data_IF_793264128198
#
_entry.id   IF_793264128198
#
_cell.length_a   1.000
_cell.length_b   1.000
_cell.length_c   1.000
_cell.angle_alpha   90.00
_cell.angle_beta   90.00
_cell.angle_gamma   90.00
#
_symmetry.space_group_name_H-M   'P 1'
#
loop_
_entity.id
_entity.type
_entity.pdbx_description
1 polymer ?
#
# COMPACT_ATOMS: atom_id res chain seq x y z
N UNK A 1 3.97 9.33 -20.78
CA UNK A 1 4.71 10.15 -20.24
C UNK A 1 4.54 9.71 -18.68
N UNK A 2 5.56 10.04 -17.84
CA UNK A 2 5.50 9.69 -16.41
C UNK A 2 5.23 11.37 -15.79
N UNK A 3 3.68 10.97 -14.95
CA UNK A 3 3.21 12.20 -14.14
C UNK A 3 3.48 12.55 -12.58
N UNK A 4 5.27 13.08 -12.78
CA UNK A 4 5.69 13.33 -11.58
C UNK A 4 5.20 14.85 -10.67
N UNK A 5 5.06 15.59 -11.44
CA UNK A 5 4.49 16.90 -11.31
C UNK A 5 3.06 16.97 -10.81
N UNK A 6 2.16 15.99 -10.91
CA UNK A 6 0.59 15.63 -10.70
C UNK A 6 -0.06 16.72 -11.74
N UNK A 7 0.18 17.20 -13.23
CA UNK A 7 0.01 17.67 -13.83
C UNK A 7 -1.31 17.32 -14.46
N UNK A 8 -1.52 15.83 -14.76
CA UNK A 8 -2.46 15.22 -15.01
C UNK A 8 -3.93 14.44 -14.09
N UNK A 9 -3.02 14.00 -12.94
CA UNK A 9 -4.15 14.03 -11.82
C UNK A 9 -4.87 14.63 -11.39
N UNK A 10 -4.32 15.98 -11.52
CA UNK A 10 -4.98 17.62 -11.06
C UNK A 10 -5.71 17.83 -12.43
N UNK A 11 -5.36 17.62 -13.35
CA UNK A 11 -6.26 18.02 -14.68
C UNK A 11 -7.95 17.04 -14.70
N UNK A 12 -7.75 15.51 -14.13
CA UNK A 12 -8.48 15.04 -13.59
C UNK A 12 -9.42 14.80 -12.68
N UNK A 13 -8.97 15.81 -11.79
CA UNK A 13 -9.01 16.39 -10.27
C UNK A 13 -9.55 15.11 -9.44
N UNK A 14 -8.15 14.07 -9.58
CA UNK A 14 -8.15 12.67 -9.35
C UNK A 14 -8.16 12.87 -7.41
N UNK A 15 -8.52 11.90 -6.78
CA UNK A 15 -7.99 12.08 -5.63
C UNK A 15 -7.69 10.99 -5.01
N UNK A 16 -7.91 9.50 -5.91
CA UNK A 16 -8.21 8.05 -5.50
C UNK A 16 -6.71 8.06 -5.92
N UNK A 17 -6.06 6.78 -4.96
CA UNK A 17 -5.18 5.81 -5.56
C UNK A 17 -5.91 4.32 -5.05
N UNK A 18 -6.00 3.59 -6.31
CA UNK A 18 -6.02 3.39 -7.54
C UNK A 18 -7.19 4.40 -8.22
N UNK A 19 -7.21 4.83 -9.30
CA UNK A 19 -8.19 5.31 -10.19
C UNK A 19 -8.27 5.00 -11.54
N UNK A 20 -9.14 4.60 -11.90
CA UNK A 20 -9.31 4.14 -13.47
C UNK A 20 -10.44 4.59 -14.23
N UNK A 21 -9.66 5.78 -15.19
CA UNK A 21 -10.50 6.22 -16.10
C UNK A 21 -10.81 5.60 -17.60
N UNK A 22 -12.01 5.20 -17.81
CA UNK A 22 -12.33 4.21 -19.07
C UNK A 22 -12.86 5.83 -20.22
N UNK A 23 -11.92 5.12 -21.60
CA UNK A 23 -12.05 6.22 -23.26
C UNK A 23 -12.86 5.34 -23.75
N UNK A 24 -13.63 5.78 -24.80
CA UNK A 24 -14.38 5.41 -25.93
C UNK A 24 -13.15 5.60 -26.77
N UNK A 25 -13.19 4.94 -28.17
CA UNK A 25 -12.60 5.29 -29.25
C UNK A 25 -12.61 6.74 -30.08
N UNK A 26 -13.53 7.64 -29.04
CA UNK A 26 -13.80 8.87 -29.55
C UNK A 26 -12.44 9.84 -28.54
N UNK A 27 -12.00 9.01 -27.59
CA UNK A 27 -11.34 9.93 -26.55
C UNK A 27 -12.23 10.44 -25.45
N UNK A 28 -13.92 10.26 -25.48
CA UNK A 28 -14.39 10.75 -24.64
C UNK A 28 -14.53 9.37 -22.76
N UNK A 29 -14.46 10.17 -21.92
CA UNK A 29 -14.39 9.44 -20.57
C UNK A 29 -15.86 8.65 -20.19
N UNK A 30 -16.08 8.03 -20.58
CA UNK A 30 -17.31 6.77 -20.42
C UNK A 30 -17.91 6.02 -19.20
N UNK A 31 -16.83 6.36 -18.47
CA UNK A 31 -16.48 5.50 -16.75
C UNK A 31 -15.22 5.45 -16.32
N UNK A 32 -16.19 5.74 -14.87
CA UNK A 32 -14.41 5.95 -13.74
C UNK A 32 -14.90 5.02 -12.66
N UNK A 33 -13.32 4.14 -12.05
CA UNK A 33 -13.66 3.68 -10.51
C UNK A 33 -12.86 4.28 -10.06
N UNK A 34 -12.80 4.97 -8.37
CA UNK A 34 -12.28 5.08 -7.61
C UNK A 34 -12.01 4.17 -6.77
N UNK A 35 -10.95 4.01 -6.28
CA UNK A 35 -10.59 3.00 -5.02
C UNK A 35 -10.09 1.55 -5.95
N UNK A 36 -9.89 0.80 -5.04
CA UNK A 36 -9.45 -0.66 -5.24
C UNK A 36 -10.81 -1.62 -5.67
N UNK A 37 -11.01 -2.68 -6.96
CA UNK A 37 -12.47 -3.72 -6.55
C UNK A 37 -12.89 -3.21 -8.20
N UNK A 38 -14.09 -4.03 -8.57
CA UNK A 38 -15.30 -3.75 -9.60
C UNK A 38 -14.50 -3.90 -10.59
N UNK A 39 -13.38 -5.06 -10.58
CA UNK A 39 -13.24 -5.60 -11.32
C UNK A 39 -13.92 -6.14 -12.81
N UNK A 40 -14.69 -6.80 -12.78
CA UNK A 40 -15.72 -7.62 -13.48
C UNK A 40 -16.73 -6.21 -13.38
N UNK A 41 -17.09 -5.00 -13.34
CA UNK A 41 -17.80 -4.25 -13.83
C UNK A 41 -17.29 -3.32 -14.92
N UNK A 42 -15.63 -3.11 -14.31
CA UNK A 42 -14.55 -1.97 -15.01
C UNK A 42 -14.34 -2.78 -16.34
N UNK A 43 -14.31 -4.47 -16.20
CA UNK A 43 -14.04 -5.59 -17.38
C UNK A 43 -15.65 -5.04 -18.72
N UNK A 44 -16.70 -5.50 -17.67
CA UNK A 44 -17.94 -5.35 -18.57
C UNK A 44 -17.64 -3.45 -19.07
N UNK A 45 -17.51 -2.87 -18.94
CA UNK A 45 -17.26 -1.47 -19.19
C UNK A 45 -16.12 -1.84 -20.93
N UNK A 46 -15.09 -2.59 -20.31
CA UNK A 46 -14.11 -2.55 -21.07
C UNK A 46 -14.80 -3.09 -22.87
N UNK A 47 -15.12 -4.24 -22.43
CA UNK A 47 -15.74 -4.96 -23.32
C UNK A 47 -17.05 -3.99 -24.26
N UNK A 48 -17.87 -3.67 -23.19
CA UNK A 48 -18.78 -2.39 -24.08
C UNK A 48 -17.98 -1.61 -25.01
N UNK A 49 -17.17 -0.37 -24.57
CA UNK A 49 -16.44 0.57 -25.41
C UNK A 49 -15.64 -0.58 -26.68
N UNK A 50 -15.49 -1.34 -26.55
CA UNK A 50 -14.78 -2.04 -27.69
C UNK A 50 -15.85 -2.65 -28.63
N UNK A 51 -16.72 -2.76 -28.30
CA UNK A 51 -18.56 -3.40 -29.12
C UNK A 51 -18.71 -1.88 -29.86
N UNK A 52 -18.50 -1.46 -28.73
CA UNK A 52 -19.14 0.39 -29.19
C UNK A 52 -17.90 0.92 -30.65
N UNK A 53 -16.77 0.40 -30.47
CA UNK A 53 -15.39 0.78 -31.59
C UNK A 53 -15.63 -0.57 -32.51
N UNK A 54 -16.57 -0.97 -32.95
CA UNK A 54 -16.32 -1.86 -33.92
C UNK A 54 -15.76 -3.36 -33.94
N UNK A 55 -14.97 -3.66 -32.79
CA UNK A 55 -14.34 -5.05 -32.31
C UNK A 55 -15.74 -6.27 -32.72
N UNK A 56 -14.97 -7.09 -33.52
CA UNK A 56 -16.23 -8.31 -33.84
C UNK A 56 -16.09 -9.58 -32.73
N UNK A 57 -15.01 -9.24 -32.39
CA UNK A 57 -14.28 -10.79 -31.13
C UNK A 57 -14.42 -10.01 -29.86
N UNK A 58 -15.59 -9.42 -29.14
CA UNK A 58 -15.49 -9.53 -27.80
C UNK A 58 -15.56 -10.37 -27.04
N UNK A 59 -14.93 -11.28 -25.79
CA UNK A 59 -15.12 -12.27 -25.36
C UNK A 59 -16.22 -11.96 -24.15
N UNK A 60 -17.23 -12.77 -24.24
CA UNK A 60 -18.36 -12.77 -23.02
C UNK A 60 -18.08 -12.71 -21.85
N UNK A 61 -17.46 -13.22 -21.41
CA UNK A 61 -16.87 -14.15 -20.33
C UNK A 61 -16.30 -13.13 -19.40
N UNK A 62 -16.05 -12.87 -18.20
CA UNK A 62 -14.56 -11.93 -17.47
C UNK A 62 -13.91 -12.70 -17.80
N UNK A 63 -12.37 -12.43 -17.41
CA UNK A 63 -11.60 -12.82 -17.23
C UNK A 63 -10.85 -13.12 -15.63
N UNK A 64 -11.24 -14.23 -14.75
CA UNK A 64 -10.62 -14.46 -13.84
C UNK A 64 -9.05 -14.52 -13.72
N UNK A 65 -8.76 -13.09 -13.64
CA UNK A 65 -7.08 -12.86 -13.16
C UNK A 65 -6.88 -13.89 -11.81
N UNK A 66 -6.05 -14.95 -12.28
CA UNK A 66 -5.49 -15.43 -11.26
C UNK A 66 -4.60 -14.62 -10.10
N UNK A 67 -4.93 -13.48 -9.51
CA UNK A 67 -4.79 -12.45 -8.25
C UNK A 67 -3.87 -13.14 -7.47
N UNK A 68 -2.31 -13.08 -7.23
CA UNK A 68 -1.82 -13.18 -6.41
C UNK A 68 -0.89 -12.34 -5.93
N UNK A 69 -0.88 -12.48 -4.34
CA UNK A 69 0.11 -11.31 -3.47
C UNK A 69 -1.06 -10.15 -3.29
N UNK A 70 -0.35 -8.64 -3.92
CA UNK A 70 -0.73 -7.42 -3.55
C UNK A 70 -2.07 -7.12 -4.47
N UNK A 71 -2.02 -8.15 -5.44
CA UNK A 71 -3.54 -8.32 -6.76
C UNK A 71 -4.56 -8.81 -6.33
N UNK A 72 -4.56 -9.36 -5.18
CA UNK A 72 -6.04 -10.05 -4.47
C UNK A 72 -6.64 -8.83 -3.77
N UNK A 73 -8.18 -8.53 -4.02
CA UNK A 73 -8.70 -7.59 -3.78
C UNK A 73 -9.07 -8.42 -2.31
N UNK A 74 -8.80 -6.76 -1.80
CA UNK A 74 -9.34 -6.48 0.42
C UNK A 74 -10.76 -7.45 0.46
N UNK A 75 -11.04 -7.75 0.95
CA UNK A 75 -12.10 -7.42 1.83
C UNK A 75 -12.58 -6.00 2.18
N UNK A 76 -13.18 -5.57 1.51
CA UNK A 76 -13.63 -4.23 2.31
C UNK A 76 -14.54 -4.16 3.36
N UNK A 77 -15.22 -5.03 4.10
CA UNK A 77 -15.41 -4.83 5.25
C UNK A 77 -14.61 -5.26 6.49
N UNK A 78 -13.29 -5.96 6.22
CA UNK A 78 -12.53 -6.20 6.51
C UNK A 78 -11.31 -4.89 7.05
N UNK A 79 -11.59 -4.08 6.02
CA UNK A 79 -10.39 -3.11 6.46
C UNK A 79 -11.13 -2.01 6.89
N UNK A 80 -10.74 -1.74 8.57
CA UNK A 80 -11.23 -1.14 8.76
C UNK A 80 -10.13 0.01 9.72
N UNK A 81 -8.47 -0.32 8.91
CA UNK A 81 -7.38 0.88 9.10
C UNK A 81 -6.94 1.68 7.74
N UNK A 82 -7.40 3.40 8.02
CA UNK A 82 -6.91 4.18 6.70
C UNK A 82 -5.10 4.35 5.72
N UNK A 83 -5.56 4.90 5.04
CA UNK A 83 -4.52 4.92 4.05
C UNK A 83 -3.73 6.30 5.38
N UNK A 84 -2.43 5.95 5.91
CA UNK A 84 -2.04 6.54 7.12
C UNK A 84 -0.41 7.00 6.52
N UNK A 85 0.09 8.35 6.51
CA UNK A 85 0.57 8.94 5.89
C UNK A 85 1.92 9.24 7.33
N UNK A 86 3.38 8.86 7.12
CA UNK A 86 4.42 9.35 7.89
C UNK A 86 4.75 10.69 8.09
N UNK A 87 4.70 11.74 7.05
CA UNK A 87 4.99 12.66 7.26
C UNK A 87 4.34 14.25 7.55
N UNK A 88 5.15 14.73 7.88
CA UNK A 88 4.73 15.74 9.12
C UNK A 88 3.57 16.72 8.31
N UNK A 89 3.24 16.85 6.86
CA UNK A 89 2.31 17.79 6.36
C UNK A 89 0.77 16.92 6.03
N UNK A 90 0.87 15.55 6.83
CA UNK A 90 -0.25 14.36 6.47
C UNK A 90 -0.27 13.48 7.67
N UNK A 91 0.63 13.79 8.57
CA UNK A 91 0.39 12.90 9.78
C UNK A 91 -1.39 12.88 10.38
N UNK A 92 -1.91 11.91 10.94
CA UNK A 92 -2.61 11.72 11.51
C UNK A 92 -2.13 10.81 12.71
N UNK A 93 -3.02 10.68 13.74
CA UNK A 93 -2.73 9.43 14.68
C UNK A 93 -1.41 9.17 15.07
N UNK A 94 -0.62 9.68 15.03
CA UNK A 94 1.03 9.39 15.87
C UNK A 94 0.73 10.02 17.20
N UNK A 95 0.87 9.05 17.60
CA UNK A 95 1.84 8.95 19.55
C UNK A 95 3.06 8.77 19.77
N UNK A 96 3.47 9.37 20.60
CA UNK A 96 4.58 9.70 21.03
C UNK A 96 5.09 8.15 22.02
N UNK A 97 4.38 8.19 22.75
CA UNK A 97 4.54 7.36 23.74
C UNK A 97 3.10 6.13 24.19
N UNK A 98 3.39 5.33 24.62
CA UNK A 98 2.29 4.40 25.57
C UNK A 98 1.67 3.21 24.27
N UNK A 99 0.57 2.82 24.89
CA UNK A 99 -0.36 1.80 24.17
C UNK A 99 -0.90 2.23 22.71
N UNK A 100 -0.72 1.59 21.62
CA UNK A 100 -1.32 2.32 20.67
C UNK A 100 -2.62 1.64 20.58
N UNK A 101 -3.83 2.34 20.28
CA UNK A 101 -4.88 2.01 20.18
C UNK A 101 -5.26 1.73 18.67
N UNK A 102 -6.47 1.41 18.24
CA UNK A 102 -6.56 0.90 17.10
C UNK A 102 -6.62 2.06 15.94
N UNK A 103 -5.49 2.06 14.91
CA UNK A 103 -4.83 3.14 13.68
C UNK A 103 -4.05 4.33 14.40
N UNK A 104 -3.37 3.75 15.85
CA UNK A 104 -2.43 4.41 16.26
C UNK A 104 -1.42 3.95 15.61
N UNK A 105 -0.21 4.76 15.05
CA UNK A 105 1.03 4.34 15.24
C UNK A 105 2.06 5.32 16.21
N UNK A 106 3.65 4.92 16.14
CA UNK A 106 4.79 5.29 16.78
C UNK A 106 5.88 5.85 15.90
N UNK A 107 6.91 5.85 16.66
CA UNK A 107 8.27 5.80 15.77
C UNK A 107 9.41 5.94 17.31
N UNK A 108 10.10 5.00 17.16
CA UNK A 108 10.94 4.69 18.25
C UNK A 108 12.54 4.97 17.32
N UNK A 109 13.48 5.32 18.13
CA UNK A 109 14.77 5.60 17.43
C UNK A 109 14.85 7.24 16.63
N UNK A 110 15.92 7.77 16.01
CA UNK A 110 16.20 8.56 15.54
C UNK A 110 15.77 9.43 13.92
N UNK A 111 14.52 9.69 13.92
CA UNK A 111 14.33 9.77 12.56
C UNK A 111 13.87 11.42 12.48
N UNK A 112 14.61 11.48 11.12
CA UNK A 112 13.96 12.93 10.41
C UNK A 112 12.96 12.90 9.55
N UNK A 113 11.49 14.08 10.96
CA UNK A 113 10.56 13.59 9.67
C UNK A 113 10.91 15.19 9.16
N UNK A 114 10.29 14.74 7.73
CA UNK A 114 10.15 15.63 6.87
C UNK A 114 8.49 15.52 6.40
N UNK A 115 8.06 16.40 5.60
CA UNK A 115 7.25 17.31 4.99
C UNK A 115 6.34 15.77 3.83
N UNK A 116 7.06 14.94 3.74
CA UNK A 116 6.09 13.80 2.73
C UNK A 116 6.56 12.55 3.58
N UNK A 117 7.83 12.56 4.10
CA UNK A 117 8.23 11.09 4.59
C UNK A 117 9.31 10.96 5.83
N UNK A 118 9.60 9.88 6.19
CA UNK A 118 10.10 9.69 7.92
C UNK A 118 11.22 9.45 7.22
N UNK A 119 12.98 9.67 7.53
CA UNK A 119 13.90 8.82 6.91
C UNK A 119 14.92 8.72 8.63
N UNK A 120 15.47 7.42 8.33
CA UNK A 120 16.26 6.98 9.79
C UNK A 120 17.12 7.76 9.67
N UNK A 121 17.75 7.88 10.45
CA UNK A 121 18.92 8.77 10.72
C UNK A 121 20.18 7.55 11.01
N UNK A 122 19.95 6.44 12.09
CA UNK A 122 20.57 5.22 12.75
C UNK A 122 19.85 4.43 12.43
N UNK A 123 20.73 3.28 12.90
CA UNK A 123 20.36 2.03 12.56
C UNK A 123 19.57 1.79 14.37
N UNK A 124 18.62 0.30 14.20
CA UNK A 124 17.57 0.39 15.17
C UNK A 124 16.55 0.81 15.25
N UNK A 125 16.33 2.06 14.38
CA UNK A 125 14.95 2.28 14.71
C UNK A 125 13.96 1.75 13.91
N UNK A 126 12.97 2.01 14.67
CA UNK A 126 11.29 1.00 14.79
C UNK A 126 9.83 2.20 14.55
N UNK A 127 9.14 1.31 13.82
CA UNK A 127 7.87 1.53 13.38
C UNK A 127 7.03 0.96 13.50
N UNK A 128 5.69 1.27 14.58
CA UNK A 128 4.89 0.45 15.11
C UNK A 128 3.32 1.09 14.86
N UNK A 129 2.64 -0.05 14.53
CA UNK A 129 1.61 0.34 14.25
C UNK A 129 0.47 -0.66 14.21
N UNK A 130 -0.68 -0.51 15.16
CA UNK A 130 -1.96 -1.08 15.43
C UNK A 130 -2.85 -0.77 14.69
N UNK A 131 -3.19 -1.95 13.91
CA UNK A 131 -4.03 -1.97 12.47
C UNK A 131 -5.54 -3.27 12.93
N UNK A 132 -6.13 -2.97 11.60
CA UNK A 132 -7.37 -4.31 11.66
C UNK A 132 -7.73 -3.85 9.64
N UNK A 133 -6.88 -5.16 9.26
CA UNK A 133 -6.87 -5.40 7.90
C UNK A 133 -6.44 -7.00 7.73
N UNK A 134 -6.14 -7.82 6.16
CA UNK A 134 -5.85 -9.06 6.44
C UNK A 134 -4.68 -8.04 6.02
N UNK A 135 -4.19 -7.30 4.98
CA UNK A 135 -2.63 -7.25 4.66
C UNK A 135 -2.69 -5.84 5.12
N UNK A 136 -1.22 -5.64 5.56
CA UNK A 136 -0.55 -3.92 5.71
C UNK A 136 0.68 -4.54 4.90
N UNK A 137 0.77 -2.52 3.82
CA UNK A 137 1.24 -2.62 3.02
C UNK A 137 1.94 -0.85 3.62
N UNK A 138 3.62 -1.25 3.35
CA UNK A 138 4.59 0.13 3.63
C UNK A 138 5.11 0.78 2.48
N UNK A 139 5.07 2.03 2.14
CA UNK A 139 5.57 2.65 1.15
C UNK A 139 6.95 2.76 1.46
N UNK A 140 7.90 2.02 1.20
CA UNK A 140 9.62 2.33 1.74
C UNK A 140 10.01 2.59 0.63
N UNK A 141 11.78 3.40 0.67
CA UNK A 141 12.39 3.32 -0.21
C UNK A 141 13.89 3.34 0.26
N UNK A 142 14.95 2.81 -0.52
CA UNK A 142 16.59 3.16 0.31
C UNK A 142 16.62 4.89 0.28
N UNK A 143 17.38 5.33 0.86
CA UNK A 143 17.97 6.38 1.04
C UNK A 143 18.80 7.01 -0.06
N UNK A 144 19.08 8.39 -0.33
CA UNK A 144 20.04 8.57 -1.45
C UNK A 144 20.97 8.03 -2.13
N UNK A 145 21.58 7.18 -1.52
CA UNK A 145 22.89 6.17 -1.62
C UNK A 145 22.50 5.15 -2.61
N UNK A 146 21.24 4.60 -1.89
CA UNK A 146 20.69 3.33 -2.75
C UNK A 146 20.81 2.18 -2.49
N UNK A 147 21.28 2.18 -1.38
CA UNK A 147 21.90 1.20 -0.23
C UNK A 147 20.63 0.19 -0.35
N UNK A 148 20.03 -1.10 -0.45
CA UNK A 148 19.76 -2.01 0.21
C UNK A 148 20.07 -1.57 2.09
N UNK A 149 18.50 -1.97 2.43
CA UNK A 149 18.19 -1.41 4.43
C UNK A 149 17.19 -2.59 4.34
N UNK A 150 17.86 -3.51 5.72
CA UNK A 150 17.70 -4.96 5.85
C UNK A 150 16.21 -4.24 7.21
N UNK A 151 15.81 -4.86 7.25
CA UNK A 151 14.63 -4.77 8.29
C UNK A 151 14.67 -6.34 8.51
N UNK A 152 13.31 -6.34 10.40
CA UNK A 152 12.66 -7.23 10.58
C UNK A 152 11.06 -7.22 11.40
N UNK A 153 10.51 -7.82 10.91
CA UNK A 153 8.61 -7.48 11.18
C UNK A 153 8.49 -8.49 12.18
N UNK A 154 7.88 -7.44 12.82
CA UNK A 154 7.08 -8.85 14.04
C UNK A 154 5.48 -8.14 14.14
N UNK A 155 4.64 -9.17 14.41
CA UNK A 155 3.26 -9.20 14.79
C UNK A 155 2.83 -9.38 16.45
N UNK A 156 2.18 -8.74 17.09
CA UNK A 156 2.43 -8.30 18.25
C UNK A 156 3.33 -9.32 19.06
N UNK A 157 4.74 -8.59 18.88
CA UNK A 157 5.56 -9.19 19.01
C UNK A 157 6.27 -10.36 19.19
N UNK A 158 5.81 -11.27 18.14
CA UNK A 158 6.52 -12.39 17.66
C UNK A 158 6.44 -12.58 15.85
N UNK A 159 7.56 -13.31 15.00
CA UNK A 159 7.51 -13.14 14.38
C UNK A 159 6.54 -13.41 12.98
N UNK A 160 6.15 -13.20 11.88
CA UNK A 160 5.04 -13.44 11.14
C UNK A 160 4.13 -14.81 11.02
N UNK A 161 5.15 -15.92 11.13
CA UNK A 161 5.20 -17.11 10.35
C UNK A 161 4.45 -17.18 9.37
N UNK A 162 3.15 -17.41 9.13
CA UNK A 162 2.39 -17.90 8.23
C UNK A 162 1.84 -16.39 7.69
N UNK A 163 1.79 -15.45 8.47
CA UNK A 163 1.20 -14.06 8.49
C UNK A 163 2.17 -13.21 7.42
N UNK A 164 3.03 -13.78 7.49
CA UNK A 164 4.26 -13.21 6.66
C UNK A 164 3.33 -12.42 4.91
N UNK A 165 4.16 -10.93 4.67
CA UNK A 165 3.44 -10.44 3.15
C UNK A 165 4.47 -11.71 1.97
N UNK A 166 4.26 -11.03 0.67
CA UNK A 166 4.87 -11.22 -0.19
C UNK A 166 6.83 -10.75 0.11
N UNK A 167 6.66 -9.77 0.77
CA UNK A 167 8.15 -8.84 0.83
C UNK A 167 8.74 -9.34 2.28
N UNK A 168 8.41 -10.26 2.71
CA UNK A 168 8.98 -10.94 4.08
C UNK A 168 8.72 -12.37 4.17
N UNK A 169 10.42 -12.50 4.85
CA UNK A 169 9.95 -14.09 5.11
C UNK A 169 9.03 -14.76 6.43
N UNK A 170 9.25 -15.56 6.39
CA UNK A 170 8.28 -16.13 8.01
C UNK A 170 8.78 -15.63 9.31
N UNK A 171 10.50 -15.57 9.47
CA UNK A 171 10.67 -15.15 10.25
C UNK A 171 10.84 -13.70 10.95
N UNK A 172 10.31 -13.00 9.34
CA UNK A 172 10.09 -11.16 9.62
C UNK A 172 11.15 -10.97 8.84
N UNK A 173 12.05 -11.27 8.83
CA UNK A 173 13.21 -10.65 7.88
C UNK A 173 12.74 -10.33 6.17
N UNK A 174 13.37 -8.89 5.91
CA UNK A 174 13.54 -8.75 4.62
C UNK A 174 14.12 -7.22 4.35
N UNK A 175 14.50 -6.70 3.21
CA UNK A 175 14.96 -5.83 2.62
C UNK A 175 14.43 -4.93 1.57
N UNK A 176 14.58 -3.76 1.65
CA UNK A 176 14.45 -2.36 1.09
C UNK A 176 15.48 -2.19 0.01
N UNK A 177 15.15 -2.55 -1.04
CA UNK A 177 15.60 -2.10 -2.65
C UNK A 177 15.49 -1.42 -3.18
N UNK A 178 13.71 -0.52 -3.58
CA UNK A 178 13.82 -0.29 -4.34
C UNK A 178 12.66 1.00 -3.62
N UNK A 179 12.16 1.84 -4.15
CA UNK A 179 10.90 3.21 -3.96
C UNK A 179 9.61 2.37 -4.15
N UNK A 180 9.23 1.41 -3.45
CA UNK A 180 7.96 0.94 -3.74
C UNK A 180 6.64 0.67 -2.69
N UNK A 181 5.58 0.40 -3.10
CA UNK A 181 4.70 -0.72 -1.72
C UNK A 181 5.27 -2.06 -1.14
N UNK A 182 5.48 -2.08 -0.25
CA UNK A 182 5.95 -3.23 0.30
C UNK A 182 4.76 -4.69 1.33
N UNK A 183 4.80 -5.47 0.64
CA UNK A 183 3.48 -6.20 1.29
C UNK A 183 4.17 -7.14 2.77
N UNK A 184 3.85 -6.67 3.69
CA UNK A 184 4.67 -6.84 5.04
C UNK A 184 3.73 -7.93 5.92
N UNK A 185 2.48 -7.79 5.80
CA UNK A 185 1.70 -8.75 6.51
C UNK A 185 0.70 -9.11 5.64
N UNK A 186 -0.02 -10.88 5.60
CA UNK A 186 -1.20 -10.79 5.27
C UNK A 186 -1.33 -12.39 6.37
N UNK A 187 -2.43 -11.40 7.21
CA UNK A 187 -3.14 -12.58 8.21
C UNK A 187 -4.19 -13.50 7.63
N UNK A 188 -3.51 -14.77 8.18
CA UNK A 188 -4.16 -16.38 7.58
C UNK A 188 -5.43 -16.47 8.92
N UNK A 189 -6.87 -16.61 7.69
CA UNK A 189 -7.93 -16.96 8.56
C UNK A 189 -8.76 -15.03 8.56
N UNK A 190 -9.41 -15.51 10.42
CA UNK A 190 -10.33 -14.51 10.35
C UNK A 190 -9.57 -13.03 10.66
N UNK A 191 -9.62 -11.61 10.18
CA UNK A 191 -9.21 -10.13 10.23
C UNK A 191 -9.14 -10.48 11.80
N UNK A 192 -7.94 -10.00 12.54
CA UNK A 192 -7.84 -9.22 14.01
C UNK A 192 -7.25 -8.04 13.64
N UNK A 193 -7.67 -7.35 14.87
CA UNK A 193 -6.47 -6.42 15.11
C UNK A 193 -5.23 -6.75 15.53
N UNK A 194 -4.18 -6.29 14.82
CA UNK A 194 -3.02 -6.56 15.18
C UNK A 194 -2.30 -5.31 15.31
N UNK A 195 -0.50 -5.52 16.57
CA UNK A 195 0.41 -4.75 16.23
C UNK A 195 1.41 -5.00 15.72
N UNK A 196 1.53 -5.11 14.75
CA UNK A 196 2.54 -4.37 13.43
C UNK A 196 4.04 -3.44 14.10
N UNK A 197 5.14 -4.23 13.94
CA UNK A 197 6.35 -3.56 13.89
C UNK A 197 7.62 -3.86 13.30
N UNK A 198 8.12 -2.74 12.72
CA UNK A 198 8.84 -2.68 11.69
C UNK A 198 10.28 -2.25 12.32
N UNK A 199 11.45 -2.95 12.54
CA UNK A 199 12.61 -2.46 12.99
C UNK A 199 13.91 -2.59 11.39
N UNK A 200 14.18 -1.44 11.49
CA UNK A 200 15.61 -1.45 10.26
C UNK A 200 16.06 -1.38 11.22
N UNK A 201 17.08 -2.30 10.48
CA UNK A 201 18.79 -2.84 11.05
C UNK A 201 19.92 -2.24 9.93
N UNK A 202 19.69 -1.12 9.48
CA UNK A 202 20.53 -0.11 8.58
C UNK A 202 19.75 0.94 8.64
N UNK A 203 20.60 2.14 8.50
CA UNK A 203 20.12 3.21 8.78
C UNK A 203 19.41 3.96 7.25
N UNK A 204 18.68 5.21 6.96
CA UNK A 204 18.70 5.54 6.05
C UNK A 204 17.20 5.06 5.25
N UNK A 205 16.76 4.23 5.88
CA UNK A 205 15.36 4.25 4.98
C UNK A 205 14.70 5.23 5.13
N UNK A 206 13.78 5.76 3.92
CA UNK A 206 12.79 6.20 3.82
C UNK A 206 11.06 5.62 4.03
N UNK A 207 10.40 6.14 5.09
CA UNK A 207 8.92 5.69 4.80
C UNK A 207 7.96 6.72 4.72
N UNK A 208 7.12 6.11 3.84
CA UNK A 208 5.89 7.16 3.68
C UNK A 208 4.60 7.06 3.63
N UNK A 209 3.79 5.83 3.48
CA UNK A 209 2.60 5.52 4.04
C UNK A 209 1.95 4.20 4.49
N UNK A 210 1.43 4.02 5.35
CA UNK A 210 1.09 3.05 5.00
C UNK A 210 -0.58 2.68 4.85
N UNK A 211 -0.74 1.51 4.02
CA UNK A 211 -1.80 1.39 2.92
C UNK A 211 -2.30 -0.25 3.64
N UNK A 212 -3.69 -0.66 3.53
CA UNK A 212 -4.07 -1.86 4.32
C UNK A 212 -5.37 -2.62 2.80
N UNK A 213 -5.21 -4.00 3.06
CA UNK A 213 -5.74 -4.86 2.05
C UNK A 213 -6.66 -5.95 2.70
#
# INVERSE_FOLDING_TARGET
AIDNNYKVWRAFNNQYWPAHYFADAKGQIRYHHFGEGDYAESERVIQQLLREAGAQHVAGGLIEADAKGVQQAPDMNEVQSPETYLGAQRAENFVKSGPLALNNWTLEGQWNVGGQQVTLDQAGGRIAYRFHARDLHLVLGPGADGKPVRFKVTIDGQAPADAHGTDVAPDGRGTVTEQRLYQLVRQPGAVQDRTFTIEFLDPNVSAYAFTFG
#
